data_IF_794139772099
#
_entry.id   IF_794139772099
#
_cell.length_a   1.000
_cell.length_b   1.000
_cell.length_c   1.000
_cell.angle_alpha   90.00
_cell.angle_beta   90.00
_cell.angle_gamma   90.00
#
_symmetry.space_group_name_H-M   'P 1'
#
loop_
_entity.id
_entity.type
_entity.pdbx_description
1 polymer ?
#
# COMPACT_ATOMS: atom_id res chain seq x y z
N UNK A 1 -13.05 50.75 0.69
CA UNK A 1 -11.56 50.16 1.58
C UNK A 1 -12.85 49.01 2.49
N UNK A 2 -13.34 48.68 3.48
CA UNK A 2 -14.06 47.90 4.18
C UNK A 2 -14.04 46.72 2.98
N UNK A 3 -14.50 46.52 1.89
CA UNK A 3 -14.95 45.56 1.11
C UNK A 3 -13.81 44.68 0.84
N UNK A 4 -12.41 45.02 0.36
CA UNK A 4 -11.40 45.13 0.10
C UNK A 4 -10.98 44.01 1.27
N UNK A 5 -10.85 44.71 2.68
CA UNK A 5 -10.78 43.90 3.75
C UNK A 5 -11.36 42.32 3.86
N UNK A 6 -12.28 42.57 4.00
CA UNK A 6 -13.06 40.88 4.33
C UNK A 6 -12.56 40.29 3.30
N UNK A 7 -12.55 40.49 1.92
CA UNK A 7 -12.13 39.91 0.70
C UNK A 7 -10.85 38.86 1.11
N UNK A 8 -9.81 39.90 1.51
CA UNK A 8 -7.99 39.18 1.44
C UNK A 8 -8.14 38.29 2.60
N UNK A 9 -9.19 39.05 4.03
CA UNK A 9 -9.21 37.72 5.03
C UNK A 9 -9.60 36.68 4.95
N UNK A 10 -11.01 36.76 4.04
CA UNK A 10 -11.63 35.07 3.89
C UNK A 10 -10.85 34.73 2.78
N UNK A 11 -9.88 35.12 1.98
CA UNK A 11 -8.49 34.22 0.77
C UNK A 11 -7.84 33.83 1.86
N UNK A 12 -7.33 34.30 2.79
CA UNK A 12 -6.33 33.66 3.47
C UNK A 12 -6.68 32.78 4.85
N UNK A 13 -7.84 32.89 4.79
CA UNK A 13 -8.86 31.58 5.85
C UNK A 13 -8.75 30.97 4.92
N UNK A 14 -9.08 30.68 3.86
CA UNK A 14 -9.40 29.30 2.81
C UNK A 14 -8.09 28.33 2.59
N UNK A 15 -6.53 29.90 2.58
CA UNK A 15 -5.65 28.62 2.19
C UNK A 15 -4.88 28.36 3.54
N UNK A 16 -5.12 28.56 4.44
CA UNK A 16 -4.90 28.13 6.03
C UNK A 16 -5.22 26.74 6.45
N UNK A 17 -6.87 26.77 5.63
CA UNK A 17 -7.54 25.40 5.97
C UNK A 17 -6.59 23.99 5.25
N UNK A 18 -5.77 24.64 3.84
CA UNK A 18 -5.62 23.69 2.86
C UNK A 18 -4.35 23.11 3.74
N UNK A 19 -3.36 23.85 4.31
CA UNK A 19 -2.30 23.73 4.76
C UNK A 19 -2.14 22.38 5.82
N UNK A 20 -3.38 22.25 6.64
CA UNK A 20 -3.75 21.53 8.08
C UNK A 20 -3.50 19.93 7.62
N UNK A 21 -4.36 19.58 6.58
CA UNK A 21 -4.29 18.43 5.93
C UNK A 21 -2.94 17.92 6.27
N UNK A 22 -1.80 18.63 5.12
CA UNK A 22 -0.50 18.01 5.28
C UNK A 22 0.28 17.45 6.25
N UNK A 23 -0.04 18.63 6.84
CA UNK A 23 0.76 18.82 8.62
C UNK A 23 0.34 17.34 9.03
N UNK A 24 -1.02 17.00 9.42
CA UNK A 24 -1.00 16.28 9.75
C UNK A 24 -0.84 14.79 9.39
N UNK A 25 -0.91 14.70 8.22
CA UNK A 25 -0.42 13.35 7.19
C UNK A 25 1.08 13.26 7.62
N UNK A 26 1.66 14.08 7.53
CA UNK A 26 3.33 14.22 8.26
C UNK A 26 3.71 14.06 9.66
N UNK A 27 3.02 14.34 10.60
CA UNK A 27 2.65 13.79 12.14
C UNK A 27 2.46 12.31 11.75
N UNK A 28 1.62 12.05 11.11
CA UNK A 28 1.00 10.28 11.33
C UNK A 28 2.03 9.49 11.00
N UNK A 29 2.79 9.65 9.60
CA UNK A 29 3.92 8.74 9.13
C UNK A 29 5.02 9.29 10.40
N UNK A 30 5.33 10.24 11.18
CA UNK A 30 6.42 10.93 11.90
C UNK A 30 6.24 9.18 13.12
N UNK A 31 5.05 9.55 13.54
CA UNK A 31 4.50 8.32 14.61
C UNK A 31 4.95 7.00 14.20
N UNK A 32 4.22 6.74 12.83
CA UNK A 32 4.11 5.39 12.39
C UNK A 32 5.88 5.10 12.74
N UNK A 33 6.86 5.68 11.98
CA UNK A 33 7.94 5.52 11.51
C UNK A 33 8.93 5.37 13.12
N UNK A 34 8.52 6.03 14.05
CA UNK A 34 8.73 5.56 15.77
C UNK A 34 8.20 4.17 16.16
N UNK A 35 6.95 4.23 15.74
CA UNK A 35 6.30 2.48 16.30
C UNK A 35 7.07 1.72 15.47
N UNK A 36 7.06 2.06 14.39
CA UNK A 36 7.87 0.72 13.50
C UNK A 36 9.51 0.49 14.10
N UNK A 37 10.47 1.61 14.60
CA UNK A 37 11.56 1.43 14.76
C UNK A 37 11.30 0.77 16.59
N UNK A 38 10.12 1.24 17.15
CA UNK A 38 9.74 0.19 18.58
C UNK A 38 10.03 -0.84 18.75
N UNK A 39 8.97 -1.22 17.56
CA UNK A 39 9.25 -2.66 17.04
C UNK A 39 10.32 -3.63 16.65
N UNK A 40 11.24 -3.23 16.21
CA UNK A 40 12.63 -3.58 15.84
C UNK A 40 13.35 -3.87 17.13
N UNK A 41 13.22 -3.24 18.33
CA UNK A 41 13.79 -3.16 19.41
C UNK A 41 12.99 -3.85 20.78
N UNK A 42 11.81 -4.41 19.91
CA UNK A 42 10.85 -5.39 20.77
C UNK A 42 10.64 -4.91 21.57
N UNK A 43 10.47 -3.05 22.10
CA UNK A 43 9.03 -2.37 23.23
C UNK A 43 8.01 -1.86 22.42
N UNK A 44 6.88 -3.40 22.50
CA UNK A 44 5.52 -3.21 22.10
C UNK A 44 4.65 -1.87 22.56
N UNK A 45 4.85 -1.58 23.82
CA UNK A 45 3.87 -0.45 24.57
C UNK A 45 4.80 0.30 23.68
N UNK A 46 6.12 1.15 23.86
CA UNK A 46 6.32 2.35 23.24
C UNK A 46 5.67 2.32 21.72
N UNK A 47 5.44 1.38 20.86
CA UNK A 47 5.01 1.19 19.95
C UNK A 47 3.50 0.97 19.86
N UNK A 48 3.51 0.21 20.59
CA UNK A 48 1.40 0.99 21.01
C UNK A 48 1.15 2.19 21.04
N UNK A 49 1.88 3.14 21.83
CA UNK A 49 1.45 4.63 22.29
C UNK A 49 1.93 5.21 21.13
N UNK A 50 2.88 5.27 20.22
CA UNK A 50 3.20 5.96 19.06
C UNK A 50 1.84 5.62 17.61
N UNK A 51 1.33 4.95 17.87
CA UNK A 51 0.08 4.08 17.08
C UNK A 51 -0.97 4.73 16.99
N UNK A 52 -1.58 4.97 18.70
CA UNK A 52 -1.92 5.63 18.88
C UNK A 52 -2.19 6.68 19.13
N UNK A 53 -1.19 7.72 19.10
CA UNK A 53 -0.71 8.69 18.66
C UNK A 53 -0.86 9.51 17.01
N UNK A 54 -0.16 8.53 16.51
CA UNK A 54 -0.36 8.68 14.98
C UNK A 54 -1.86 8.83 14.62
N UNK A 55 -2.98 7.67 15.12
CA UNK A 55 -4.15 8.01 15.03
C UNK A 55 -4.92 9.18 14.88
N UNK A 56 -4.28 9.49 16.25
CA UNK A 56 -5.26 11.05 16.19
C UNK A 56 -5.05 11.84 15.46
N UNK A 57 -3.83 11.95 14.00
CA UNK A 57 -3.46 12.61 13.15
C UNK A 57 -4.31 12.17 11.68
N UNK A 58 -5.10 11.36 11.70
CA UNK A 58 -5.68 10.70 10.49
C UNK A 58 -7.01 10.32 11.38
N UNK A 59 -8.26 10.60 10.71
CA UNK A 59 -9.59 10.37 11.08
C UNK A 59 -9.97 8.91 10.85
N UNK A 60 -9.06 8.27 9.65
CA UNK A 60 -8.88 6.87 9.06
C UNK A 60 -7.86 6.14 9.07
N UNK A 61 -7.12 5.97 10.09
CA UNK A 61 -6.09 4.84 9.84
C UNK A 61 -5.62 3.92 8.84
N UNK A 62 -4.67 3.41 8.70
CA UNK A 62 -4.71 2.57 7.03
C UNK A 62 -4.54 1.01 7.47
N UNK A 63 -5.43 0.47 7.47
CA UNK A 63 -6.10 -0.99 7.73
C UNK A 63 -4.66 -2.22 8.39
N UNK A 64 -3.61 -1.66 7.33
CA UNK A 64 -1.96 -2.31 7.63
C UNK A 64 -1.80 -1.59 9.00
N UNK A 65 -1.80 -0.36 9.77
CA UNK A 65 -1.72 0.10 10.84
C UNK A 65 -2.03 -0.55 11.84
N UNK A 66 -3.38 -0.49 11.71
CA UNK A 66 -4.18 -1.11 12.53
C UNK A 66 -4.03 -2.31 12.77
N UNK A 67 -3.71 -3.19 11.92
CA UNK A 67 -3.55 -4.72 12.09
C UNK A 67 -1.89 -4.51 12.93
N UNK A 68 -1.04 -3.89 12.69
CA UNK A 68 0.24 -3.71 13.36
C UNK A 68 0.20 -3.32 14.73
N UNK A 69 -0.66 -1.98 15.12
CA UNK A 69 -1.01 -1.77 16.00
C UNK A 69 -1.75 -2.81 17.14
N UNK A 70 -2.65 -3.00 17.10
CA UNK A 70 -2.99 -4.63 17.52
C UNK A 70 -2.64 -5.29 17.76
N UNK A 71 -1.71 -6.10 17.32
CA UNK A 71 -0.18 -7.28 17.41
C UNK A 71 0.52 -6.42 18.40
N UNK A 72 0.59 -4.99 18.52
CA UNK A 72 1.49 -4.45 19.58
C UNK A 72 1.16 -4.42 20.67
N UNK A 73 -0.55 -3.98 20.59
CA UNK A 73 -1.11 -3.78 22.16
C UNK A 73 -1.39 -5.43 22.40
N UNK A 74 -1.36 -5.91 21.88
CA UNK A 74 -2.15 -7.55 22.23
C UNK A 74 -0.27 -8.06 22.81
N UNK A 75 0.87 -7.97 22.47
CA UNK A 75 1.81 -8.10 23.09
C UNK A 75 3.10 -7.08 24.15
N UNK A 76 2.11 -6.41 24.07
CA UNK A 76 1.56 -5.21 25.63
C UNK A 76 0.70 -4.99 26.80
N UNK A 77 0.43 -3.88 27.23
CA UNK A 77 -0.72 -3.69 27.66
C UNK A 77 -1.73 -3.68 27.10
N UNK A 78 -2.86 -4.67 26.95
CA UNK A 78 -4.30 -4.60 26.89
C UNK A 78 -4.88 -3.72 26.87
N UNK A 79 -5.57 -2.78 25.85
CA UNK A 79 -6.96 -1.92 25.98
C UNK A 79 -7.97 -2.68 24.88
N UNK A 80 -9.01 -3.22 26.02
CA UNK A 80 -10.13 -3.54 24.96
C UNK A 80 -10.69 -2.58 23.82
N UNK A 81 -10.94 -1.31 24.37
CA UNK A 81 -12.09 -0.24 23.74
C UNK A 81 -11.21 0.30 22.60
N UNK A 82 -10.33 0.42 22.39
CA UNK A 82 -9.23 0.66 21.54
C UNK A 82 -8.83 -0.49 20.33
N UNK A 83 -8.63 -1.90 20.64
CA UNK A 83 -8.72 -2.96 20.23
C UNK A 83 -10.06 -2.98 19.41
N UNK A 84 -11.39 -3.24 20.14
CA UNK A 84 -12.83 -2.95 19.10
C UNK A 84 -12.81 -1.56 18.35
N UNK A 85 -12.44 -0.38 18.81
CA UNK A 85 -12.80 0.70 17.74
C UNK A 85 -12.00 0.02 16.49
N UNK A 86 -10.31 0.11 16.63
CA UNK A 86 -9.30 -0.44 15.22
C UNK A 86 -9.89 -1.64 14.61
N UNK A 87 -10.87 -3.11 15.46
CA UNK A 87 -11.23 -3.96 15.15
C UNK A 87 -12.46 -3.34 13.80
N UNK A 88 -13.15 -2.29 14.38
CA UNK A 88 -14.10 -1.14 13.59
C UNK A 88 -13.89 -0.72 12.12
N UNK A 89 -12.96 -0.44 12.24
CA UNK A 89 -12.01 0.44 11.16
C UNK A 89 -11.53 -0.55 10.40
N UNK A 90 -11.06 -1.57 10.85
CA UNK A 90 -10.17 -2.60 9.76
C UNK A 90 -11.07 -3.37 9.13
N UNK A 91 -11.75 -3.54 9.89
CA UNK A 91 -13.14 -4.41 9.23
C UNK A 91 -14.08 -3.54 8.02
N UNK A 92 -14.13 -2.31 8.41
CA UNK A 92 -14.82 -1.04 7.02
C UNK A 92 -13.92 -1.06 5.75
N UNK A 93 -12.49 -1.40 6.14
CA UNK A 93 -11.69 -1.64 5.00
C UNK A 93 -11.43 -2.80 4.26
N UNK A 94 -10.99 -3.83 5.25
CA UNK A 94 -11.37 -4.98 4.48
C UNK A 94 -11.91 -6.28 4.48
N UNK A 95 -13.13 -5.33 4.98
CA UNK A 95 -14.24 -6.56 4.73
C UNK A 95 -13.75 -8.37 5.89
N UNK A 96 -12.84 -8.38 6.74
CA UNK A 96 -12.59 -9.04 7.36
C UNK A 96 -12.33 -8.80 8.56
N UNK A 97 -12.76 -9.68 9.85
CA UNK A 97 -12.56 -9.60 11.31
C UNK A 97 -10.74 -8.93 11.37
N UNK A 98 -10.44 -8.64 12.32
CA UNK A 98 -9.04 -8.63 12.74
C UNK A 98 -8.53 -9.46 13.79
N UNK A 99 -9.69 -10.01 14.21
CA UNK A 99 -9.50 -11.53 15.62
C UNK A 99 -9.02 -12.52 14.73
N UNK A 100 -10.06 -12.22 13.65
CA UNK A 100 -10.11 -14.00 12.69
C UNK A 100 -8.63 -14.19 12.13
N UNK A 101 -8.30 -12.69 11.08
CA UNK A 101 -6.65 -12.73 10.51
C UNK A 101 -5.50 -12.54 12.08
N UNK A 102 -5.51 -12.00 12.84
CA UNK A 102 -4.26 -12.54 13.78
C UNK A 102 -4.89 -13.92 14.39
N UNK A 103 -5.52 -14.71 14.68
CA UNK A 103 -5.87 -16.02 15.20
C UNK A 103 -5.03 -16.70 14.24
N UNK A 104 -5.72 -16.36 12.70
CA UNK A 104 -5.23 -17.45 11.15
C UNK A 104 -3.74 -17.40 11.28
N UNK A 105 -2.91 -16.39 12.04
CA UNK A 105 -1.17 -16.49 12.13
C UNK A 105 -0.73 -17.07 12.95
N UNK A 106 -0.71 -18.61 12.79
CA UNK A 106 -0.15 -19.68 13.52
C UNK A 106 0.86 -19.67 14.28
N UNK A 107 1.83 -18.28 14.96
CA UNK A 107 2.55 -17.97 15.68
C UNK A 107 1.99 -17.67 16.93
N UNK A 108 0.92 -17.32 17.21
CA UNK A 108 0.66 -16.54 18.77
C UNK A 108 -0.09 -17.29 19.53
N UNK A 109 0.59 -18.27 19.81
CA UNK A 109 -0.54 -19.56 21.20
C UNK A 109 -0.88 -18.41 22.34
N UNK A 110 -0.57 -17.26 22.65
CA UNK A 110 -0.55 -17.03 23.84
C UNK A 110 -2.52 -16.24 23.75
N UNK A 111 -2.95 -15.93 22.61
CA UNK A 111 -4.41 -15.23 22.33
C UNK A 111 -5.64 -16.33 22.95
N UNK A 112 -5.37 -17.22 22.88
CA UNK A 112 -6.53 -18.51 23.61
C UNK A 112 -7.37 -18.09 24.73
N UNK A 113 -6.55 -17.28 25.26
CA UNK A 113 -7.15 -16.53 27.03
C UNK A 113 -7.87 -15.43 27.01
N UNK A 114 -7.62 -14.51 25.81
CA UNK A 114 -7.89 -13.38 25.32
C UNK A 114 -9.35 -13.54 24.65
N UNK A 115 -9.83 -14.41 24.33
CA UNK A 115 -11.01 -14.66 23.92
C UNK A 115 -12.40 -15.22 23.91
N UNK A 116 -12.89 -15.26 25.21
CA UNK A 116 -14.38 -15.31 26.02
C UNK A 116 -14.58 -13.57 26.24
N UNK A 117 -15.49 -13.41 25.05
CA UNK A 117 -16.58 -12.60 25.49
C UNK A 117 -16.34 -11.22 24.70
N UNK A 118 -15.27 -10.53 24.14
CA UNK A 118 -15.51 -9.20 23.75
C UNK A 118 -14.91 -8.76 22.71
N UNK A 119 -14.77 -9.84 21.84
CA UNK A 119 -14.38 -8.96 20.28
C UNK A 119 -15.54 -9.69 19.00
N UNK A 120 -16.85 -10.72 19.21
CA UNK A 120 -18.02 -11.08 19.23
C UNK A 120 -19.19 -10.06 18.75
N UNK A 121 -19.06 -8.91 19.56
CA UNK A 121 -20.18 -7.58 19.47
C UNK A 121 -19.87 -6.86 18.38
N UNK A 122 -18.58 -6.89 17.76
CA UNK A 122 -18.27 -6.56 16.41
C UNK A 122 -18.93 -7.45 14.98
N UNK A 123 -20.25 -7.84 14.93
CA UNK A 123 -20.67 -8.68 14.12
C UNK A 123 -20.55 -7.67 13.13
N UNK A 124 -20.44 -7.97 11.46
CA UNK A 124 -20.54 -7.83 9.91
C UNK A 124 -21.21 -7.11 9.72
N UNK A 125 -22.37 -6.83 10.34
CA UNK A 125 -23.83 -6.30 10.18
C UNK A 125 -23.91 -4.81 10.71
N UNK A 126 -22.93 -4.17 11.56
CA UNK A 126 -23.09 -3.42 12.05
C UNK A 126 -22.07 -2.04 11.41
N UNK A 127 -21.40 -2.57 9.94
CA UNK A 127 -20.31 -1.32 9.30
C UNK A 127 -21.25 -0.99 8.25
N UNK A 128 -22.13 -0.38 8.35
CA UNK A 128 -22.77 0.58 7.31
C UNK A 128 -21.65 1.37 6.50
N UNK A 129 -21.71 1.05 5.39
CA UNK A 129 -20.31 1.74 4.22
C UNK A 129 -21.38 2.94 3.99
N UNK A 130 -20.50 4.31 3.49
CA UNK A 130 -21.81 5.36 2.65
C UNK A 130 -21.71 4.94 1.41
N UNK A 131 -23.06 5.41 0.98
CA UNK A 131 -23.53 5.71 -0.56
C UNK A 131 -22.50 5.91 -1.17
N UNK A 132 -21.56 6.96 -1.38
CA UNK A 132 -20.52 7.14 -2.15
C UNK A 132 -19.44 5.86 -2.28
N UNK A 133 -18.90 5.17 -0.72
CA UNK A 133 -18.03 3.75 -0.84
C UNK A 133 -19.19 2.93 -1.40
N UNK A 134 -20.37 2.43 -1.52
CA UNK A 134 -20.75 1.10 -2.40
C UNK A 134 -21.41 1.70 -4.16
N UNK A 135 -21.27 2.88 -4.07
CA UNK A 135 -21.19 3.40 -5.68
C UNK A 135 -19.77 3.20 -6.39
N UNK A 136 -18.91 3.83 -5.47
CA UNK A 136 -17.38 3.84 -6.26
C UNK A 136 -16.84 2.31 -6.68
N UNK A 137 -17.04 1.23 -5.03
CA UNK A 137 -16.58 -0.25 -5.24
C UNK A 137 -17.49 -0.87 -6.55
N UNK A 138 -18.58 -0.32 -6.49
CA UNK A 138 -19.12 -1.22 -7.93
C UNK A 138 -18.62 -0.55 -8.87
N UNK A 139 -18.71 0.79 -9.36
CA UNK A 139 -17.74 1.35 -10.31
C UNK A 139 -16.64 0.48 -10.51
N UNK A 140 -15.66 0.05 -9.40
CA UNK A 140 -14.12 -0.20 -9.67
C UNK A 140 -14.66 -1.79 -10.24
N UNK A 141 -15.10 -2.52 -9.59
CA UNK A 141 -15.99 -3.56 -9.45
C UNK A 141 -15.89 -4.41 -11.11
N UNK A 142 -17.26 -3.01 -11.84
CA UNK A 142 -17.10 -2.69 -12.89
C UNK A 142 -16.14 -2.62 -14.16
N UNK A 143 -15.00 -1.91 -13.85
CA UNK A 143 -14.00 -1.78 -14.54
C UNK A 143 -12.62 -3.01 -14.64
N UNK A 144 -13.14 -3.63 -13.67
CA UNK A 144 -11.56 -4.99 -13.36
C UNK A 144 -12.91 -6.52 -14.46
N UNK A 145 -14.15 -5.81 -14.23
CA UNK A 145 -15.12 -6.95 -15.04
C UNK A 145 -14.71 -7.05 -16.24
N UNK A 146 -15.23 -5.85 -16.74
CA UNK A 146 -14.47 -5.23 -18.39
C UNK A 146 -13.06 -5.31 -18.65
N UNK A 147 -12.39 -5.38 -17.94
CA UNK A 147 -10.94 -5.51 -17.93
C UNK A 147 -10.90 -6.89 -18.62
N UNK A 148 -11.19 -7.60 -17.17
CA UNK A 148 -10.98 -9.34 -17.92
C UNK A 148 -11.53 -10.17 -18.60
N UNK A 149 -13.35 -9.25 -19.06
CA UNK A 149 -13.98 -9.79 -20.15
C UNK A 149 -13.18 -10.05 -21.32
N UNK A 150 -12.74 -8.47 -21.59
CA UNK A 150 -12.12 -8.64 -22.84
C UNK A 150 -10.20 -9.59 -22.65
N UNK A 151 -10.13 -10.13 -22.09
CA UNK A 151 -9.15 -11.15 -21.85
C UNK A 151 -9.42 -11.91 -22.11
N UNK A 152 -10.46 -12.75 -21.43
CA UNK A 152 -10.98 -14.22 -21.71
C UNK A 152 -11.85 -14.34 -22.78
N UNK A 153 -12.62 -13.04 -23.56
CA UNK A 153 -12.67 -12.82 -25.02
C UNK A 153 -11.31 -13.36 -25.99
N UNK A 154 -10.49 -12.58 -25.94
CA UNK A 154 -9.63 -12.50 -26.70
C UNK A 154 -8.68 -13.88 -26.38
N UNK A 155 -8.72 -14.77 -24.96
CA UNK A 155 -7.80 -15.94 -24.98
C UNK A 155 -8.78 -16.82 -26.00
N UNK A 156 -9.84 -16.95 -25.83
CA UNK A 156 -11.27 -17.76 -26.38
C UNK A 156 -10.80 -17.89 -27.88
N UNK A 157 -10.43 -16.37 -28.39
CA UNK A 157 -10.35 -16.85 -30.10
C UNK A 157 -9.59 -16.68 -30.30
N UNK A 158 -8.02 -16.54 -29.89
CA UNK A 158 -6.41 -16.49 -30.23
C UNK A 158 -6.12 -17.88 -29.53
N UNK A 159 -6.34 -18.58 -28.87
CA UNK A 159 -5.63 -18.84 -27.87
C UNK A 159 -4.20 -17.95 -26.65
N UNK A 160 -4.36 -18.46 -25.12
CA UNK A 160 -2.95 -17.82 -24.63
C UNK A 160 -2.06 -17.33 -25.10
N UNK A 161 -1.12 -18.50 -25.95
CA UNK A 161 -0.07 -17.93 -26.10
C UNK A 161 0.56 -16.70 -27.51
N UNK A 162 -1.53 -16.65 -28.52
CA UNK A 162 -1.79 -15.92 -29.22
C UNK A 162 -2.20 -14.34 -28.56
N UNK A 163 -1.86 -14.44 -27.54
CA UNK A 163 -2.83 -12.90 -26.44
C UNK A 163 -2.43 -12.06 -27.16
N UNK A 164 -0.96 -11.74 -27.29
CA UNK A 164 -0.40 -10.92 -27.51
C UNK A 164 -0.09 -10.42 -28.96
N UNK A 165 -0.93 -10.89 -30.06
CA UNK A 165 -0.67 -10.54 -31.51
C UNK A 165 -1.36 -9.32 -31.66
N UNK A 166 -1.30 -8.55 -32.66
CA UNK A 166 -1.82 -6.84 -33.44
C UNK A 166 -2.89 -7.10 -32.82
N UNK A 167 -3.87 -7.74 -33.55
CA UNK A 167 -5.12 -7.15 -33.41
C UNK A 167 -5.82 -7.43 -31.71
N UNK A 168 -5.63 -8.73 -31.28
CA UNK A 168 -5.96 -8.56 -29.56
C UNK A 168 -5.74 -7.87 -29.04
N UNK A 169 -4.00 -7.50 -29.37
CA UNK A 169 -3.53 -6.53 -28.23
C UNK A 169 -4.60 -4.86 -28.26
N UNK A 170 -4.28 -4.53 -29.72
CA UNK A 170 -5.24 -3.47 -30.08
C UNK A 170 -6.59 -3.36 -28.83
N UNK A 171 -7.70 -4.47 -29.15
CA UNK A 171 -9.23 -4.02 -28.38
C UNK A 171 -8.70 -4.37 -26.52
N UNK A 172 -7.48 -4.86 -26.32
CA UNK A 172 -7.43 -5.01 -25.10
C UNK A 172 -6.73 -3.21 -24.45
N UNK A 173 -5.29 -2.81 -25.20
CA UNK A 173 -5.60 -1.69 -24.59
C UNK A 173 -6.37 -0.66 -25.16
N UNK A 174 -7.72 -0.86 -25.70
CA UNK A 174 -8.27 0.26 -26.07
C UNK A 174 -9.39 0.14 -24.82
N UNK A 175 -10.17 -1.07 -24.00
CA UNK A 175 -10.44 -1.43 -23.03
C UNK A 175 -9.53 -1.05 -21.83
N UNK A 176 -8.73 -0.89 -21.62
CA UNK A 176 -7.23 -0.24 -21.04
C UNK A 176 -7.48 1.19 -20.74
N UNK A 177 -7.62 1.60 -21.78
CA UNK A 177 -8.03 2.93 -21.79
C UNK A 177 -8.84 3.61 -21.30
N UNK A 178 -10.04 3.23 -21.11
CA UNK A 178 -11.26 3.28 -21.14
C UNK A 178 -11.25 3.17 -19.65
N UNK A 179 -10.74 2.27 -18.83
CA UNK A 179 -10.96 1.97 -17.88
C UNK A 179 -9.44 2.77 -17.04
N UNK A 180 -8.78 3.06 -17.65
CA UNK A 180 -8.07 4.13 -16.89
C UNK A 180 -8.71 5.54 -17.25
N UNK A 181 -9.19 6.09 -18.03
CA UNK A 181 -10.12 7.07 -17.99
C UNK A 181 -11.27 6.92 -16.62
N UNK A 182 -11.69 5.97 -16.57
CA UNK A 182 -12.81 5.56 -15.68
C UNK A 182 -11.98 5.89 -14.31
N UNK A 183 -10.96 5.38 -14.21
CA UNK A 183 -10.31 4.97 -12.70
C UNK A 183 -9.45 6.72 -12.19
N UNK A 184 -9.12 7.57 -13.28
CA UNK A 184 -8.90 8.72 -13.32
C UNK A 184 -10.24 9.51 -12.81
N UNK A 185 -11.15 9.66 -13.63
CA UNK A 185 -12.33 10.11 -12.65
C UNK A 185 -12.88 9.92 -11.61
N UNK A 186 -12.54 8.08 -11.22
CA UNK A 186 -12.63 7.99 -9.41
C UNK A 186 -12.09 8.87 -8.77
N UNK A 187 -10.76 8.76 -8.77
CA UNK A 187 -9.53 9.16 -7.88
C UNK A 187 -9.04 10.83 -8.14
N UNK A 188 -10.26 11.71 -9.05
CA UNK A 188 -10.45 12.90 -9.12
C UNK A 188 -11.47 13.40 -8.39
N UNK A 189 -12.26 12.35 -8.09
CA UNK A 189 -13.30 13.02 -7.00
C UNK A 189 -12.75 13.31 -5.61
N UNK A 190 -13.36 14.54 -5.32
CA UNK A 190 -12.97 15.39 -3.77
C UNK A 190 -13.34 14.61 -3.01
N UNK A 191 -14.42 13.42 -2.44
CA UNK A 191 -14.49 12.41 -1.68
C UNK A 191 -13.73 11.35 -1.90
N UNK A 192 -12.76 10.87 -2.91
CA UNK A 192 -12.05 9.83 -2.93
C UNK A 192 -11.47 9.52 -1.86
N UNK A 193 -11.09 8.39 -1.13
CA UNK A 193 -10.47 8.21 0.06
C UNK A 193 -10.13 6.38 -0.43
N UNK A 194 -9.28 5.99 -0.01
CA UNK A 194 -8.49 4.68 0.10
C UNK A 194 -9.22 3.62 1.05
N UNK A 195 -9.40 4.69 2.38
CA UNK A 195 -10.83 4.34 3.97
C UNK A 195 -11.81 3.61 2.97
N UNK A 196 -12.67 4.41 2.27
CA UNK A 196 -13.90 4.54 1.49
C UNK A 196 -13.80 2.90 0.94
N UNK A 197 -13.47 2.71 -0.47
CA UNK A 197 -13.28 2.27 -0.93
C UNK A 197 -12.07 0.41 -0.61
N UNK A 198 -11.97 0.47 0.51
CA UNK A 198 -10.90 -0.47 1.36
C UNK A 198 -10.07 -1.44 0.28
N UNK A 199 -9.60 -2.62 0.84
CA UNK A 199 -8.83 -3.43 0.03
C UNK A 199 -9.26 -4.02 -0.95
N UNK A 200 -10.55 -4.04 -1.04
CA UNK A 200 -11.55 -4.68 -2.57
C UNK A 200 -11.30 -3.61 -4.03
N UNK A 201 -11.29 -2.57 -3.21
CA UNK A 201 -11.34 -1.55 -4.14
C UNK A 201 -10.00 -0.75 -4.47
N UNK A 202 -9.04 -1.06 -3.73
CA UNK A 202 -7.47 -0.98 -4.05
C UNK A 202 -6.98 -1.76 -4.97
N UNK A 203 -7.53 -3.17 -4.76
CA UNK A 203 -6.87 -4.61 -5.30
C UNK A 203 -7.48 -3.99 -7.03
N UNK A 204 -8.82 -3.37 -6.83
CA UNK A 204 -9.26 -3.07 -8.52
C UNK A 204 -8.18 -2.23 -8.98
N UNK A 205 -7.70 -1.38 -8.33
CA UNK A 205 -7.13 -0.08 -8.90
C UNK A 205 -5.93 -0.59 -9.44
N UNK A 206 -5.58 -1.27 -8.31
CA UNK A 206 -3.77 -1.89 -8.35
C UNK A 206 -4.01 -2.85 -10.20
N UNK A 207 -4.82 -3.80 -10.12
CA UNK A 207 -4.57 -4.14 -11.68
C UNK A 207 -5.06 -3.62 -12.46
N UNK A 208 -5.90 -2.52 -12.71
CA UNK A 208 -6.04 -1.42 -14.11
C UNK A 208 -4.88 -1.20 -14.29
N UNK A 209 -4.64 -0.60 -12.93
CA UNK A 209 -2.95 0.13 -13.09
C UNK A 209 -1.93 -0.96 -13.59
N UNK A 210 -1.89 -2.28 -13.33
CA UNK A 210 -0.87 -3.03 -13.86
C UNK A 210 -1.00 -3.18 -15.07
N UNK A 211 -1.94 -3.53 -15.62
CA UNK A 211 -2.60 -3.34 -16.99
C UNK A 211 -1.78 -2.27 -17.92
N UNK A 212 -2.46 -1.34 -17.35
CA UNK A 212 -2.34 0.30 -18.06
C UNK A 212 -0.40 0.18 -18.14
N UNK A 213 0.03 -0.26 -17.39
CA UNK A 213 2.19 -0.06 -17.61
C UNK A 213 2.00 -0.67 -18.50
N UNK A 214 1.71 -2.07 -18.98
CA UNK A 214 2.15 -2.35 -20.07
C UNK A 214 1.77 -1.42 -21.15
N UNK A 215 1.29 -0.84 -21.22
CA UNK A 215 1.52 0.28 -22.59
C UNK A 215 1.98 1.55 -22.16
N UNK A 216 2.21 2.11 -21.06
CA UNK A 216 3.30 3.18 -20.47
C UNK A 216 2.03 4.13 -20.55
N UNK A 217 1.19 3.81 -19.76
CA UNK A 217 -0.34 4.93 -19.56
C UNK A 217 -0.21 5.29 -18.23
N UNK A 218 0.33 4.75 -17.22
CA UNK A 218 -0.33 4.69 -15.44
C UNK A 218 0.83 5.85 -15.32
N UNK A 219 1.46 6.62 -15.69
CA UNK A 219 1.83 7.56 -15.51
C UNK A 219 1.05 8.63 -15.22
N UNK A 220 0.26 8.90 -16.34
CA UNK A 220 -0.80 9.68 -16.15
C UNK A 220 -1.78 10.26 -14.99
N UNK A 221 -1.72 9.04 -14.19
CA UNK A 221 -2.77 9.10 -12.79
C UNK A 221 -1.82 8.69 -11.65
N UNK A 222 0.03 8.71 -11.59
CA UNK A 222 0.36 8.48 -11.06
C UNK A 222 1.16 9.92 -10.10
N UNK A 223 1.08 10.83 -10.28
CA UNK A 223 0.89 12.11 -9.87
C UNK A 223 0.11 12.32 -9.03
N UNK A 224 -1.35 12.12 -9.52
CA UNK A 224 -2.53 12.35 -8.65
C UNK A 224 -2.60 10.94 -7.43
N UNK A 225 -2.09 10.11 -7.43
CA UNK A 225 -1.62 9.07 -6.61
C UNK A 225 -0.66 9.60 -5.33
N UNK A 226 -0.16 9.96 -6.04
CA UNK A 226 1.50 10.98 -4.94
C UNK A 226 0.33 11.40 -3.92
N UNK A 227 -0.04 13.03 -4.56
CA UNK A 227 -0.93 13.58 -4.25
C UNK A 227 -1.91 13.17 -2.96
N UNK A 228 -2.71 12.35 -3.07
CA UNK A 228 -3.35 11.15 -2.37
C UNK A 228 -2.79 11.05 -1.36
N UNK A 229 -1.30 10.45 -1.41
CA UNK A 229 -0.81 9.95 -0.42
C UNK A 229 -0.17 11.37 0.12
N UNK A 230 0.42 12.51 -0.14
CA UNK A 230 0.50 13.40 0.35
C UNK A 230 -0.37 14.06 1.76
N UNK A 231 -1.67 13.88 1.02
CA UNK A 231 -3.06 14.37 1.75
C UNK A 231 -3.43 13.43 3.02
N UNK A 232 -2.63 11.89 2.97
CA UNK A 232 -3.62 10.52 3.74
C UNK A 232 -4.23 10.30 3.60
N UNK A 233 -4.67 10.13 2.27
CA UNK A 233 -6.15 9.58 1.85
C UNK A 233 -5.30 8.17 1.04
N UNK A 234 -4.40 7.59 0.82
CA UNK A 234 -4.00 6.62 0.03
C UNK A 234 -2.81 6.09 0.80
N UNK A 235 -2.51 4.72 1.53
CA UNK A 235 -0.76 4.24 1.92
C UNK A 235 -0.07 4.66 1.08
N UNK A 236 1.04 5.17 1.91
CA UNK A 236 2.51 5.46 0.75
C UNK A 236 3.18 4.15 0.54
N UNK A 237 2.95 3.11 1.36
CA UNK A 237 3.88 1.72 0.97
C UNK A 237 2.83 1.20 -0.15
N UNK A 238 1.74 1.42 -0.59
CA UNK A 238 0.55 1.05 -1.55
C UNK A 238 1.19 1.53 -2.56
N UNK A 239 1.02 3.19 -2.51
CA UNK A 239 1.68 3.90 -4.03
C UNK A 239 3.32 3.66 -4.05
N UNK A 240 3.91 3.35 -3.33
CA UNK A 240 5.42 3.27 -3.68
C UNK A 240 5.67 1.46 -4.43
N UNK A 241 4.93 0.22 -3.85
CA UNK A 241 4.67 -0.56 -4.01
C UNK A 241 4.09 -0.47 -5.97
N UNK A 242 3.05 0.20 -6.08
CA UNK A 242 2.39 0.45 -7.27
C UNK A 242 3.10 1.10 -8.29
N UNK A 243 3.86 2.18 -8.05
CA UNK A 243 4.88 2.79 -8.45
C UNK A 243 5.59 2.53 -9.29
N UNK A 244 6.33 1.38 -8.89
CA UNK A 244 7.55 0.19 -8.86
C UNK A 244 7.21 -0.67 -9.91
N UNK A 245 5.75 -0.94 -10.48
CA UNK A 245 4.81 -1.35 -11.56
C UNK A 245 5.02 0.04 -12.44
N UNK A 246 5.17 0.71 -12.54
CA UNK A 246 5.26 2.13 -13.73
C UNK A 246 6.67 2.16 -14.07
N UNK A 247 8.10 1.77 -13.05
CA UNK A 247 9.22 1.67 -13.67
C UNK A 247 9.75 0.88 -14.66
N UNK A 248 9.00 -1.01 -14.11
CA UNK A 248 9.23 -2.12 -14.56
C UNK A 248 9.13 -1.87 -15.92
N UNK A 249 7.64 -1.57 -16.31
CA UNK A 249 7.13 -1.09 -17.95
C UNK A 249 7.56 -0.47 -18.80
N UNK A 250 8.27 1.07 -18.37
CA UNK A 250 8.43 2.34 -18.50
C UNK A 250 10.07 1.90 -18.92
N UNK A 251 10.65 1.17 -18.95
CA UNK A 251 12.49 1.07 -19.36
C UNK A 251 12.82 2.09 -20.29
N UNK A 252 12.24 2.81 -20.79
CA UNK A 252 12.77 3.42 -21.92
C UNK A 252 12.14 5.18 -22.14
N UNK A 253 11.46 5.34 -20.71
CA UNK A 253 10.88 6.98 -20.27
C UNK A 253 12.26 7.54 -20.15
N UNK A 254 12.47 8.47 -20.72
CA UNK A 254 13.47 9.62 -19.66
C UNK A 254 12.34 10.51 -18.44
N UNK A 255 11.47 10.10 -18.18
CA UNK A 255 10.51 11.27 -17.54
C UNK A 255 10.38 11.03 -16.25
N UNK A 256 10.87 9.20 -16.03
CA UNK A 256 11.05 8.66 -14.38
C UNK A 256 12.54 8.34 -14.25
N UNK A 257 12.93 8.62 -13.29
CA UNK A 257 14.38 8.47 -13.02
C UNK A 257 14.29 6.98 -12.11
N UNK A 258 13.70 5.86 -13.07
CA UNK A 258 13.76 4.41 -12.66
C UNK A 258 15.49 4.01 -12.57
N UNK A 259 15.71 3.61 -11.24
CA UNK A 259 16.71 2.99 -10.99
C UNK A 259 16.85 1.53 -10.56
N UNK A 260 17.21 0.79 -11.53
CA UNK A 260 16.85 -0.77 -11.89
C UNK A 260 15.61 -1.20 -12.01
N UNK A 261 15.03 -0.13 -12.23
CA UNK A 261 13.14 -0.66 -12.41
C UNK A 261 12.61 -0.35 -10.92
N UNK A 262 12.73 0.13 -10.23
CA UNK A 262 12.10 0.82 -9.06
C UNK A 262 12.72 2.37 -8.67
N UNK A 263 11.14 3.24 -7.90
CA UNK A 263 11.53 4.44 -8.00
C UNK A 263 11.98 4.43 -5.89
N UNK A 264 11.37 3.57 -5.26
CA UNK A 264 11.16 3.99 -4.12
C UNK A 264 11.56 2.62 -3.12
N UNK A 265 11.92 1.34 -3.87
CA UNK A 265 12.65 0.23 -3.29
C UNK A 265 11.91 -0.77 -2.63
N UNK A 266 10.75 -1.01 -3.23
CA UNK A 266 9.69 -1.42 -2.70
C UNK A 266 9.31 -3.24 -2.83
N UNK A 267 10.14 -3.35 -4.57
CA UNK A 267 9.58 -4.59 -5.08
C UNK A 267 11.51 -5.62 -4.90
N UNK A 268 11.91 -5.10 -3.95
CA UNK A 268 13.65 -5.96 -4.21
C UNK A 268 13.95 -6.09 -3.34
N UNK A 269 12.33 -7.41 -2.49
CA UNK A 269 13.17 -8.18 -1.43
C UNK A 269 12.96 -9.57 -1.97
N UNK A 270 13.42 -10.18 -2.32
CA UNK A 270 13.19 -11.83 -2.83
C UNK A 270 13.48 -12.58 -1.95
N UNK A 271 12.11 -13.62 -1.85
CA UNK A 271 12.71 -15.11 -1.01
C UNK A 271 12.58 -16.33 -1.92
N UNK A 272 13.74 -17.14 -1.44
CA UNK A 272 13.73 -18.73 -2.74
C UNK A 272 14.87 -19.22 -1.59
N UNK A 273 14.13 -20.76 -1.35
CA UNK A 273 14.52 -21.58 -0.40
C UNK A 273 14.55 -20.90 0.94
N UNK A 274 15.46 -20.67 2.20
CA UNK A 274 15.57 -19.79 2.81
C UNK A 274 16.72 -18.71 3.08
N UNK A 275 16.85 -18.39 1.70
CA UNK A 275 17.45 -17.40 1.35
C UNK A 275 16.83 -15.80 1.03
N UNK A 276 17.01 -14.89 1.50
CA UNK A 276 16.65 -13.68 1.62
C UNK A 276 17.55 -12.63 1.31
N UNK A 277 17.01 -11.72 -0.15
CA UNK A 277 18.11 -10.96 -0.77
C UNK A 277 17.63 -9.46 -1.19
N UNK A 278 18.64 -8.91 -1.07
CA UNK A 278 18.17 -7.19 -1.90
C UNK A 278 18.59 -6.60 -2.73
N UNK A 279 18.43 -6.03 -3.38
CA UNK A 279 19.92 -5.28 -5.03
C UNK A 279 20.81 -4.24 -3.66
N UNK A 280 21.76 -4.65 -3.99
CA UNK A 280 23.00 -4.22 -3.25
C UNK A 280 23.26 -2.85 -4.04
N UNK A 281 22.51 -1.35 -3.72
CA UNK A 281 22.46 -0.45 -4.18
C UNK A 281 23.88 0.38 -3.80
N UNK A 282 24.32 1.31 -5.26
CA UNK A 282 25.04 2.06 -4.90
C UNK A 282 24.73 3.17 -3.73
N UNK A 283 25.70 3.80 -3.26
CA UNK A 283 25.40 5.53 -2.51
C UNK A 283 24.68 5.81 -2.80
N UNK A 284 25.31 6.08 -4.35
CA UNK A 284 24.08 7.04 -5.09
C UNK A 284 22.21 6.94 -5.45
N UNK A 285 22.63 5.42 -5.34
CA UNK A 285 21.18 4.96 -5.49
C UNK A 285 20.19 4.97 -4.80
N UNK A 286 21.16 4.85 -3.63
CA UNK A 286 20.37 5.11 -2.17
C UNK A 286 20.01 6.45 -2.04
N UNK A 287 21.00 7.55 -2.20
CA UNK A 287 20.70 8.98 -1.80
C UNK A 287 19.29 8.93 -2.97
N UNK A 288 19.37 8.54 -4.10
CA UNK A 288 18.20 8.95 -5.36
C UNK A 288 16.82 8.21 -4.04
N UNK A 289 17.07 7.22 -3.93
CA UNK A 289 15.34 6.33 -3.46
C UNK A 289 15.20 6.97 -2.41
N UNK A 290 16.06 7.40 -1.16
CA UNK A 290 15.57 7.91 -0.22
C UNK A 290 14.88 9.53 -0.21
N UNK A 291 15.79 10.37 -1.26
CA UNK A 291 14.76 11.20 -1.56
C UNK A 291 13.47 11.08 -2.38
N UNK A 292 13.31 10.24 -3.32
CA UNK A 292 11.86 9.66 -3.92
C UNK A 292 10.87 9.46 -2.31
N UNK A 293 11.55 8.28 -1.94
CA UNK A 293 10.48 7.57 -0.33
C UNK A 293 10.45 8.55 0.14
N UNK A 294 11.62 9.76 0.99
CA UNK A 294 11.34 11.42 1.54
C UNK A 294 9.88 11.89 1.19
N UNK A 295 9.95 11.52 -0.29
CA UNK A 295 8.63 12.94 -0.92
C UNK A 295 7.06 12.46 -0.45
N UNK A 296 7.04 10.82 -0.23
CA UNK A 296 5.73 9.84 0.00
C UNK A 296 5.56 10.00 1.77
N UNK A 297 6.44 10.27 2.26
CA UNK A 297 6.71 9.83 3.81
C UNK A 297 7.49 8.42 4.29
N UNK A 298 8.02 7.68 3.41
CA UNK A 298 8.31 6.79 3.79
C UNK A 298 9.97 6.95 4.51
N UNK A 299 9.94 5.71 5.53
CA UNK A 299 11.19 6.05 5.98
C UNK A 299 12.40 5.63 4.84
N UNK A 300 13.84 5.47 5.30
CA UNK A 300 14.85 5.37 4.31
C UNK A 300 14.95 3.69 3.94
N UNK A 301 15.48 3.26 2.75
CA UNK A 301 15.75 1.96 2.09
C UNK A 301 15.99 1.22 3.17
N UNK A 302 17.24 1.57 3.79
CA UNK A 302 17.90 1.04 5.34
C UNK A 302 17.10 0.37 6.00
N UNK A 303 15.97 1.50 6.53
CA UNK A 303 15.31 1.25 8.26
C UNK A 303 14.36 -0.07 7.26
N UNK A 304 13.85 0.37 5.90
CA UNK A 304 12.95 -0.86 5.34
C UNK A 304 13.62 -2.12 4.95
N UNK A 305 15.01 -1.96 5.00
CA UNK A 305 15.49 -3.88 4.69
C UNK A 305 15.34 -3.85 6.29
N UNK A 306 15.93 -3.39 7.53
CA UNK A 306 16.10 -3.75 8.88
C UNK A 306 14.67 -4.31 9.41
N UNK A 307 13.46 -3.73 8.93
CA UNK A 307 11.87 -4.30 9.13
C UNK A 307 11.69 -5.40 7.82
N UNK A 308 12.34 -5.73 7.42
CA UNK A 308 11.93 -6.71 6.10
C UNK A 308 12.69 -7.91 6.96
N UNK A 309 14.03 -7.92 7.18
CA UNK A 309 14.71 -8.87 8.50
C UNK A 309 14.14 -8.95 9.33
N UNK A 310 13.47 -8.29 10.39
CA UNK A 310 12.70 -8.73 11.55
C UNK A 310 11.73 -9.26 11.24
N UNK A 311 10.57 -9.11 9.67
CA UNK A 311 9.31 -9.85 9.81
C UNK A 311 9.90 -10.99 9.33
N UNK A 312 10.96 -11.38 8.75
CA UNK A 312 11.53 -12.83 8.80
C UNK A 312 11.71 -13.79 9.71
N UNK A 313 12.62 -13.25 10.95
CA UNK A 313 12.58 -13.35 12.06
C UNK A 313 10.75 -14.01 13.31
N UNK A 314 9.73 -12.90 13.25
CA UNK A 314 8.73 -13.00 13.40
C UNK A 314 7.38 -12.57 12.48
N UNK A 315 7.34 -13.77 11.82
CA UNK A 315 6.71 -13.87 10.60
C UNK A 315 4.48 -13.61 10.81
N UNK A 316 4.95 -12.96 12.30
CA UNK A 316 3.48 -12.61 12.54
C UNK A 316 2.89 -11.13 12.66
N UNK A 317 4.65 -10.00 12.32
CA UNK A 317 4.55 -8.95 12.24
C UNK A 317 4.65 -8.65 10.83
N UNK A 318 3.80 -7.95 10.17
CA UNK A 318 3.96 -8.10 8.59
C UNK A 318 3.97 -6.30 8.54
N UNK A 319 5.36 -6.01 8.68
CA UNK A 319 5.66 -4.69 8.04
C UNK A 319 5.18 -4.30 5.67
N UNK A 320 5.41 -5.88 5.56
CA UNK A 320 5.04 -6.01 4.19
C UNK A 320 3.85 -7.07 3.68
N UNK A 321 3.31 -6.72 2.97
CA UNK A 321 2.05 -8.14 2.72
C UNK A 321 2.97 -9.07 1.85
N UNK A 322 2.52 -10.56 2.23
CA UNK A 322 3.11 -12.11 1.89
C UNK A 322 2.66 -12.26 0.18
N UNK A 323 1.79 -10.71 -0.47
CA UNK A 323 1.65 -11.03 -1.81
C UNK A 323 2.42 -9.55 -2.59
N UNK A 324 3.21 -8.88 -1.56
CA UNK A 324 4.38 -7.94 -1.78
C UNK A 324 5.63 -8.39 -2.02
N UNK A 325 5.88 -9.79 -1.83
CA UNK A 325 7.44 -10.78 -1.56
C UNK A 325 7.31 -11.62 -2.83
N UNK A 326 8.47 -10.95 -3.41
CA UNK A 326 8.62 -12.23 -5.45
C UNK A 326 8.97 -13.39 -4.74
N UNK A 327 7.97 -14.34 -4.68
CA UNK A 327 8.39 -15.72 -4.84
C UNK A 327 8.96 -16.29 -5.98
N UNK A 328 10.69 -16.47 -5.62
CA UNK A 328 11.31 -16.98 -7.35
C UNK A 328 11.21 -18.57 -7.35
N UNK A 329 10.91 -18.99 -8.19
CA UNK A 329 11.25 -20.38 -8.72
C UNK A 329 12.30 -20.96 -8.75
N UNK A 330 12.63 -22.31 -8.03
CA UNK A 330 13.82 -22.79 -7.92
C UNK A 330 14.65 -23.03 -9.83
N UNK A 331 13.68 -22.99 -10.34
CA UNK A 331 14.50 -22.91 -11.89
C UNK A 331 15.36 -21.61 -11.51
N UNK A 332 15.52 -20.72 -10.79
CA UNK A 332 16.21 -19.47 -11.52
C UNK A 332 17.00 -19.15 -9.85
N UNK A 333 17.44 -20.45 -9.51
CA UNK A 333 18.12 -20.43 -8.31
C UNK A 333 19.93 -20.25 -8.22
N UNK A 334 20.09 -20.81 -9.50
CA UNK A 334 21.52 -20.73 -9.83
C UNK A 334 22.02 -19.14 -10.25
N UNK A 335 20.93 -18.38 -10.61
CA UNK A 335 20.93 -16.95 -11.56
C UNK A 335 21.22 -16.02 -9.82
N UNK A 336 20.51 -16.81 -9.06
CA UNK A 336 20.04 -15.55 -8.22
C UNK A 336 21.56 -15.97 -7.33
N UNK A 337 21.98 -17.12 -7.18
CA UNK A 337 23.42 -17.51 -6.20
C UNK A 337 24.44 -16.71 -7.06
N UNK A 338 24.40 -16.66 -8.87
CA UNK A 338 25.37 -16.14 -9.52
C UNK A 338 25.47 -14.46 -9.27
N UNK A 339 23.84 -13.70 -8.94
CA UNK A 339 23.95 -12.42 -8.42
C UNK A 339 24.35 -12.03 -7.12
N UNK A 340 24.41 -13.44 -6.01
CA UNK A 340 25.04 -12.80 -4.52
C UNK A 340 26.56 -12.89 -4.77
N UNK A 341 26.98 -13.96 -5.83
CA UNK A 341 28.46 -14.18 -5.23
C UNK A 341 29.19 -13.04 -6.22
N UNK A 342 28.16 -12.12 -7.16
CA UNK A 342 28.99 -11.16 -7.97
C UNK A 342 28.35 -9.68 -7.54
N UNK A 343 28.06 -9.96 -5.74
CA UNK A 343 27.37 -8.57 -5.22
C UNK A 343 26.57 -8.07 -5.67
N UNK A 344 25.80 -8.36 -6.60
CA UNK A 344 24.43 -7.44 -7.53
C UNK A 344 23.35 -7.77 -6.24
N UNK A 345 23.29 -8.96 -5.77
CA UNK A 345 22.06 -8.73 -4.29
C UNK A 345 23.28 -8.74 -3.38
N UNK A 346 22.52 -8.42 -2.15
CA UNK A 346 23.10 -8.68 -0.63
C UNK A 346 21.74 -9.80 -0.42
N UNK A 347 22.76 -10.97 0.88
CA UNK A 347 22.28 -11.61 1.47
C UNK A 347 21.16 -11.18 2.69
N UNK A 348 20.43 -11.63 3.56
CA UNK A 348 20.27 -11.23 4.46
C UNK A 348 20.18 -12.49 5.48
N UNK A 349 21.26 -12.42 5.83
CA UNK A 349 22.05 -13.21 7.14
C UNK A 349 20.34 -13.86 8.17
#
# INVERSE_FOLDING_TARGET
MFKQSIFVILCTFFLCIKCTGYSNTIKYYKYIHKAEKSILNEDFSLATKCYKKAFTYLKHPFSKDLYVASICMLKSEVNIEDLQQWNKLYMYQSDKNLKDEIISDKGIGYYKNLFKIEWDSIIKDTIEKSNYAIITRNKLKALIKKDQEIRHQMEDLYGTDKYYLFEPKSNIMYVDSLNLYELNNIISDKQFSAYEIGNEGWNSIYIIILHNSQWNRSFLIAEKLKQLVKNGKVDNRLFAYLAGRFCEAMKKSEEIQCIRGDIYGEKLYWVYGNHHTYPNFSKDEMKKINKNRKEIYLNPIQERIKELIYQKQNENLFFIKKNEIALIPDALLKKIESYINNGKLKEIE
#
